data_IF_254286029799
#
_entry.id   IF_254286029799
#
_cell.length_a   1.000
_cell.length_b   1.000
_cell.length_c   1.000
_cell.angle_alpha   90.00
_cell.angle_beta   90.00
_cell.angle_gamma   90.00
#
_symmetry.space_group_name_H-M   'P 1'
#
loop_
_entity.id
_entity.type
_entity.pdbx_description
1 polymer ?
#
# COMPACT_ATOMS: atom_id res chain seq x y z
N UNK A 1 -1.65 -14.98 -11.53
CA UNK A 1 -3.32 -14.10 -10.86
C UNK A 1 -3.00 -15.23 -9.53
N UNK A 2 -2.10 -14.59 -8.42
CA UNK A 2 -2.55 -14.23 -7.39
C UNK A 2 -3.38 -13.40 -7.05
N UNK A 3 -4.50 -13.62 -5.84
CA UNK A 3 -5.30 -12.16 -5.15
C UNK A 3 -4.74 -11.90 -4.12
N UNK A 4 -3.63 -12.22 -3.64
CA UNK A 4 -2.81 -12.35 -2.61
C UNK A 4 -1.42 -11.60 -2.92
N UNK A 5 -1.15 -10.63 -2.15
CA UNK A 5 0.43 -10.62 -2.24
C UNK A 5 1.43 -9.33 -1.28
N UNK A 6 2.56 -8.95 -1.35
CA UNK A 6 3.05 -8.15 -0.14
C UNK A 6 3.26 -7.15 -0.38
N UNK A 7 3.38 -5.66 0.26
CA UNK A 7 3.66 -4.59 0.23
C UNK A 7 4.74 -4.59 1.21
N UNK A 8 6.18 -4.08 0.91
CA UNK A 8 7.25 -4.24 2.49
C UNK A 8 7.72 -2.89 1.76
N UNK A 9 7.53 -1.91 3.10
CA UNK A 9 7.98 -0.42 3.10
C UNK A 9 9.31 -0.66 3.52
N UNK A 10 10.13 -0.40 3.34
CA UNK A 10 11.98 0.00 4.08
C UNK A 10 12.13 1.33 4.43
N UNK A 11 12.47 1.72 5.87
CA UNK A 11 12.64 2.77 6.45
C UNK A 11 13.65 2.99 7.41
N UNK A 12 14.42 3.98 6.75
CA UNK A 12 16.00 4.04 7.93
C UNK A 12 15.90 5.12 8.32
N UNK A 13 16.47 5.22 9.80
CA UNK A 13 16.13 6.07 10.83
C UNK A 13 17.46 6.75 10.39
N UNK A 14 18.12 7.93 10.51
CA UNK A 14 19.60 8.48 10.26
C UNK A 14 20.07 9.97 11.23
N UNK A 15 20.70 9.70 12.44
CA UNK A 15 20.94 11.04 12.93
C UNK A 15 22.65 10.74 13.34
N UNK A 16 22.95 11.84 12.54
CA UNK A 16 24.86 11.74 12.35
C UNK A 16 25.34 10.57 11.74
N UNK A 17 26.17 9.63 12.76
CA UNK A 17 26.69 8.33 12.36
C UNK A 17 25.97 7.23 12.66
N UNK A 18 24.62 7.68 13.65
CA UNK A 18 23.95 6.77 13.96
C UNK A 18 23.39 6.32 12.79
N UNK A 19 22.43 5.12 12.68
CA UNK A 19 21.13 4.54 11.70
C UNK A 19 20.27 3.58 12.30
N UNK A 20 19.18 3.41 12.01
CA UNK A 20 18.39 2.50 12.29
C UNK A 20 17.73 1.69 11.12
N UNK A 21 17.35 0.97 10.55
CA UNK A 21 16.52 0.35 9.76
C UNK A 21 15.46 -0.49 10.07
N UNK A 22 14.46 -0.62 9.90
CA UNK A 22 13.25 -1.66 9.75
C UNK A 22 12.56 -1.54 8.22
N UNK A 23 11.71 -2.93 8.39
CA UNK A 23 11.04 -2.82 7.15
C UNK A 23 9.55 -3.58 7.72
N UNK A 24 8.05 -2.92 7.15
CA UNK A 24 6.88 -2.87 7.69
C UNK A 24 6.61 -3.79 6.42
N UNK A 25 5.70 -4.93 6.90
CA UNK A 25 5.02 -6.02 5.87
C UNK A 25 3.70 -5.75 5.99
N UNK A 26 2.89 -5.78 4.65
CA UNK A 26 1.24 -5.72 4.39
C UNK A 26 0.89 -6.89 3.64
N UNK A 27 0.16 -7.88 3.77
CA UNK A 27 -0.79 -9.00 3.45
C UNK A 27 -1.92 -7.98 3.02
N UNK A 28 -1.50 -7.60 1.33
CA UNK A 28 -2.85 -7.03 0.45
C UNK A 28 -3.52 -8.38 -0.43
N UNK A 29 -4.69 -8.33 -0.50
CA UNK A 29 -5.69 -8.85 -0.78
C UNK A 29 -6.17 -8.50 -2.16
N UNK A 30 -6.88 -8.79 -3.26
CA UNK A 30 -7.13 -8.41 -4.31
C UNK A 30 -8.61 -9.31 -4.41
N UNK A 31 -10.09 -8.78 -4.49
CA UNK A 31 -11.19 -9.41 -4.68
C UNK A 31 -11.07 -9.71 -6.37
N UNK A 32 -11.91 -10.27 -6.45
CA UNK A 32 -12.05 -10.85 -8.02
C UNK A 32 -12.52 -9.76 -9.08
N UNK A 33 -11.50 -8.85 -10.08
CA UNK A 33 -11.72 -8.18 -11.47
C UNK A 33 -11.34 -9.27 -12.39
N UNK A 34 -12.53 -8.60 -13.58
CA UNK A 34 -12.45 -8.93 -15.59
C UNK A 34 -11.38 -7.93 -15.54
N UNK A 35 -11.48 -8.56 -17.07
CA UNK A 35 -11.02 -7.51 -17.94
C UNK A 35 -11.32 -6.33 -18.13
N UNK A 36 -12.64 -5.64 -18.44
CA UNK A 36 -13.55 -4.79 -18.17
C UNK A 36 -13.05 -4.30 -16.93
N UNK A 37 -12.96 -4.49 -15.65
CA UNK A 37 -12.38 -3.54 -14.68
C UNK A 37 -11.15 -3.38 -14.57
N UNK A 38 -10.28 -3.73 -15.09
CA UNK A 38 -8.97 -3.85 -15.30
C UNK A 38 -8.80 -2.69 -16.44
N UNK A 39 -9.55 -2.31 -17.66
CA UNK A 39 -9.94 -1.01 -18.37
C UNK A 39 -10.17 0.19 -18.21
N UNK A 40 -11.59 -0.20 -17.25
CA UNK A 40 -11.72 0.95 -16.08
C UNK A 40 -10.81 1.73 -15.52
N UNK A 41 -9.87 1.04 -14.64
CA UNK A 41 -9.10 1.18 -13.49
C UNK A 41 -7.79 1.90 -15.18
N UNK A 42 -7.19 1.44 -15.35
CA UNK A 42 -6.34 2.26 -16.68
C UNK A 42 -6.67 3.43 -16.99
N UNK A 43 -8.18 3.64 -17.46
CA UNK A 43 -8.51 4.64 -18.18
C UNK A 43 -8.79 5.72 -17.27
N UNK A 44 -9.16 5.38 -15.80
CA UNK A 44 -9.69 6.36 -14.88
C UNK A 44 -8.65 6.68 -14.12
N UNK A 45 -7.37 6.20 -13.69
CA UNK A 45 -6.16 6.66 -12.82
C UNK A 45 -4.89 6.12 -13.78
N UNK A 46 -3.78 6.85 -12.89
CA UNK A 46 -2.30 6.93 -13.97
C UNK A 46 -1.53 4.77 -12.75
N UNK A 47 -1.94 3.83 -13.40
CA UNK A 47 -0.95 3.21 -12.89
C UNK A 47 -0.07 3.03 -12.88
N UNK A 48 0.70 3.48 -14.00
CA UNK A 48 1.94 2.84 -14.52
C UNK A 48 2.93 4.04 -13.99
N UNK A 49 2.91 4.56 -12.93
CA UNK A 49 3.71 5.10 -12.11
C UNK A 49 4.04 4.02 -11.09
N UNK A 50 2.79 3.44 -10.68
CA UNK A 50 2.84 2.61 -9.06
C UNK A 50 3.28 1.09 -9.67
N UNK A 51 4.51 1.07 -8.66
CA UNK A 51 4.77 -0.60 -8.24
C UNK A 51 3.92 -1.41 -8.06
N UNK A 52 3.76 -2.15 -8.96
CA UNK A 52 2.55 -3.67 -9.03
C UNK A 52 1.36 -3.04 -9.84
N UNK A 53 1.59 -1.71 -10.85
CA UNK A 53 0.51 -1.31 -11.41
C UNK A 53 -0.73 -0.92 -10.66
N UNK A 54 -0.93 -0.55 -9.52
CA UNK A 54 -2.01 -0.02 -8.96
C UNK A 54 -1.98 0.72 -7.82
N UNK A 55 -2.84 1.75 -7.15
CA UNK A 55 -2.68 2.06 -5.88
C UNK A 55 -3.91 1.63 -4.60
N UNK A 56 -3.53 1.25 -4.06
CA UNK A 56 -4.74 1.28 -2.90
C UNK A 56 -5.92 2.30 -2.37
N UNK A 57 -5.46 3.77 -2.72
CA UNK A 57 -6.05 4.91 -2.63
C UNK A 57 -7.45 5.11 -3.73
N UNK A 58 -6.69 4.61 -4.86
CA UNK A 58 -7.01 5.15 -6.64
C UNK A 58 -9.02 4.82 -6.36
N UNK A 59 -9.23 3.74 -6.24
CA UNK A 59 -10.66 3.34 -6.03
C UNK A 59 -11.47 3.58 -4.58
N UNK A 60 -10.75 4.42 -3.71
CA UNK A 60 -11.69 4.80 -2.37
C UNK A 60 -12.68 6.15 -2.69
N UNK A 61 -13.68 6.53 -1.99
CA UNK A 61 -14.13 7.95 -2.22
C UNK A 61 -14.02 8.85 -1.18
N UNK A 62 -14.17 9.80 -1.00
CA UNK A 62 -13.60 11.19 -0.07
C UNK A 62 -14.07 10.13 1.55
N UNK A 63 -15.09 9.29 1.71
CA UNK A 63 -15.36 8.84 2.60
C UNK A 63 -14.20 7.51 3.04
N UNK A 64 -13.51 6.84 2.11
CA UNK A 64 -12.51 5.95 2.25
C UNK A 64 -13.53 4.57 1.56
N UNK A 65 -14.61 4.85 1.04
CA UNK A 65 -15.61 3.49 0.85
C UNK A 65 -14.66 3.31 -0.68
N UNK A 66 -15.09 1.77 -0.92
CA UNK A 66 -14.51 1.28 -2.21
C UNK A 66 -15.52 1.55 -3.16
N UNK A 67 -15.20 2.04 -4.09
CA UNK A 67 -16.24 2.78 -5.14
C UNK A 67 -15.64 2.60 -6.43
N UNK A 68 -14.40 2.66 -7.08
CA UNK A 68 -13.80 2.25 -8.11
C UNK A 68 -14.09 1.09 -8.72
N UNK A 69 -13.36 0.36 -10.12
CA UNK A 69 -13.60 -0.90 -10.36
C UNK A 69 -12.44 -1.86 -10.11
N UNK A 70 -11.79 -1.52 -9.15
CA UNK A 70 -10.90 -2.34 -8.60
C UNK A 70 -10.86 -2.32 -6.54
N UNK A 71 -11.08 -3.53 -6.18
CA UNK A 71 -11.57 -3.71 -4.49
C UNK A 71 -10.55 -4.44 -4.14
N UNK A 72 -10.20 -4.27 -2.97
CA UNK A 72 -8.52 -4.72 -2.31
C UNK A 72 -8.82 -4.61 -0.43
N UNK A 73 -8.63 -5.82 0.07
CA UNK A 73 -8.33 -5.86 1.91
C UNK A 73 -6.66 -5.59 2.01
N UNK A 74 -7.04 -5.71 3.25
CA UNK A 74 -5.64 -5.56 3.92
C UNK A 74 -5.79 -6.97 4.71
N UNK A 75 -4.90 -8.21 5.06
CA UNK A 75 -5.33 -9.08 5.80
C UNK A 75 -4.75 -9.08 7.09
N UNK A 76 -3.38 -8.38 6.75
CA UNK A 76 -2.47 -8.46 7.86
C UNK A 76 -1.62 -7.16 7.64
N UNK A 77 -1.08 -6.26 8.73
CA UNK A 77 -0.14 -5.19 8.17
C UNK A 77 -0.92 -3.85 8.40
N UNK A 78 -0.34 -3.06 7.67
CA UNK A 78 -1.22 -1.61 7.66
C UNK A 78 -1.75 -0.80 6.80
N UNK A 79 -2.46 -0.26 6.33
CA UNK A 79 -2.47 0.47 5.12
C UNK A 79 -1.77 1.87 5.02
N UNK A 80 -1.50 2.38 6.04
CA UNK A 80 -0.20 3.57 5.74
C UNK A 80 0.85 3.25 5.09
N UNK A 81 1.27 1.61 5.91
CA UNK A 81 2.87 0.85 4.66
C UNK A 81 2.32 0.77 3.48
N UNK A 82 1.05 0.31 2.81
CA UNK A 82 0.82 0.17 1.55
C UNK A 82 0.49 1.56 0.36
N UNK A 83 0.37 3.05 1.94
CA UNK A 83 0.66 4.07 0.90
C UNK A 83 2.15 4.73 0.65
N UNK A 84 2.65 3.81 1.79
CA UNK A 84 4.43 4.06 1.73
C UNK A 84 4.68 4.51 3.39
N UNK A 85 4.32 4.78 4.00
CA UNK A 85 4.93 5.33 5.22
C UNK A 85 4.14 4.54 6.43
N UNK A 86 5.03 3.48 7.18
CA UNK A 86 4.56 2.81 8.13
C UNK A 86 4.15 3.75 9.61
N UNK A 87 2.81 4.45 9.44
CA UNK A 87 3.14 5.41 10.65
C UNK A 87 3.74 4.71 12.04
N UNK A 88 2.84 3.86 12.62
CA UNK A 88 2.64 3.48 13.37
C UNK A 88 4.23 2.52 14.36
N UNK A 89 5.01 2.11 13.06
CA UNK A 89 5.95 1.27 12.89
C UNK A 89 7.49 2.77 13.33
N UNK A 90 6.94 3.44 12.73
CA UNK A 90 7.98 4.81 13.13
C UNK A 90 7.50 5.58 13.84
N UNK A 91 6.66 5.65 14.46
CA UNK A 91 6.13 5.69 16.01
C UNK A 91 6.72 5.41 16.67
N UNK A 92 7.00 3.77 16.73
CA UNK A 92 7.63 2.82 18.10
C UNK A 92 9.28 3.11 17.79
N UNK A 93 9.72 3.36 16.88
CA UNK A 93 11.12 3.35 15.91
C UNK A 93 11.82 4.58 16.58
N UNK A 94 10.91 5.43 16.01
CA UNK A 94 11.26 6.97 16.80
C UNK A 94 11.47 6.94 18.06
N UNK A 95 10.12 6.20 18.78
CA UNK A 95 10.57 6.01 20.28
C UNK A 95 11.78 6.14 21.14
N UNK A 96 12.38 4.88 20.44
CA UNK A 96 13.83 3.79 20.87
C UNK A 96 14.90 4.60 20.09
N UNK A 97 14.60 5.53 19.23
CA UNK A 97 15.78 6.15 18.80
C UNK A 97 16.08 7.17 18.79
#
# INVERSE_FOLDING_TARGET
>A
KGNQHHVFTGVTLRMGSISQSFVSDTLVQFEKFTAQSIAEYVAAYNPLDKAGAYGIQDCLDEGGKQTGPLSMSIESGSYANVIGLPIEDLKRELAAF
#
